data_IF_513004605343
#
_entry.id   IF_513004605343
#
_cell.length_a   1.000
_cell.length_b   1.000
_cell.length_c   1.000
_cell.angle_alpha   90.00
_cell.angle_beta   90.00
_cell.angle_gamma   90.00
#
_symmetry.space_group_name_H-M   'P 1'
#
loop_
_entity.id
_entity.type
_entity.pdbx_description
1 polymer ?
#
# COMPACT_ATOMS: atom_id res chain seq x y z
N UNK A 1 16.26 -42.22 -18.72
CA UNK A 1 15.02 -41.47 -19.41
C UNK A 1 14.39 -40.68 -18.11
N UNK A 2 13.73 -39.48 -18.57
CA UNK A 2 13.13 -38.43 -17.90
C UNK A 2 11.92 -38.32 -17.85
N UNK A 3 11.08 -38.83 -17.21
CA UNK A 3 9.24 -38.50 -17.66
C UNK A 3 8.97 -37.11 -17.27
N UNK A 4 8.48 -36.35 -18.38
CA UNK A 4 7.20 -35.89 -18.34
C UNK A 4 6.45 -36.11 -16.98
N UNK A 5 6.64 -35.46 -15.85
CA UNK A 5 5.82 -34.68 -14.56
C UNK A 5 5.21 -33.63 -14.30
N UNK A 6 5.41 -32.77 -15.88
CA UNK A 6 4.87 -31.41 -15.86
C UNK A 6 2.98 -31.64 -16.04
N UNK A 7 2.29 -31.09 -15.12
CA UNK A 7 0.98 -30.62 -15.35
C UNK A 7 0.04 -31.20 -14.76
N UNK A 8 0.23 -32.05 -13.24
CA UNK A 8 -1.45 -31.77 -12.70
C UNK A 8 -1.10 -31.52 -11.29
N UNK A 9 -0.74 -29.86 -11.66
CA UNK A 9 -1.03 -29.50 -9.75
C UNK A 9 -2.31 -29.12 -9.73
N UNK A 10 -3.03 -30.05 -8.86
CA UNK A 10 -3.93 -30.72 -7.99
C UNK A 10 -4.58 -29.01 -7.41
N UNK A 11 -5.43 -28.36 -7.58
CA UNK A 11 -6.43 -27.45 -7.01
C UNK A 11 -6.80 -27.66 -5.54
N UNK A 12 -5.86 -27.87 -4.84
CA UNK A 12 -6.20 -28.00 -3.13
C UNK A 12 -7.08 -27.23 -2.97
N UNK A 13 -7.97 -27.37 -2.42
CA UNK A 13 -8.94 -26.41 -1.94
C UNK A 13 -9.21 -26.52 -0.03
N UNK A 14 -8.39 -25.42 0.00
CA UNK A 14 -8.34 -25.32 1.97
C UNK A 14 -9.63 -24.93 2.58
N UNK A 15 -9.55 -24.27 3.77
CA UNK A 15 -10.72 -23.87 4.49
C UNK A 15 -9.84 -22.66 5.04
N UNK A 16 -10.71 -21.67 5.55
CA UNK A 16 -10.67 -20.53 6.00
C UNK A 16 -10.33 -20.94 7.73
N UNK A 17 -9.22 -20.82 8.31
CA UNK A 17 -9.22 -20.93 9.84
C UNK A 17 -10.00 -20.53 10.65
N UNK A 18 -10.75 -19.30 10.43
CA UNK A 18 -11.75 -18.66 11.16
C UNK A 18 -13.13 -18.96 10.89
N UNK A 19 -13.67 -19.20 9.85
CA UNK A 19 -15.05 -19.22 9.54
C UNK A 19 -15.26 -20.56 8.58
N UNK A 20 -14.21 -21.11 8.66
CA UNK A 20 -14.40 -23.09 8.16
C UNK A 20 -14.56 -23.20 6.51
N UNK A 21 -14.91 -21.57 6.02
CA UNK A 21 -15.57 -22.07 4.19
C UNK A 21 -14.35 -22.50 3.75
N UNK A 22 -14.64 -23.22 2.76
CA UNK A 22 -13.83 -24.03 1.76
C UNK A 22 -14.12 -23.45 0.24
N UNK A 23 -12.58 -22.75 -0.06
CA UNK A 23 -12.61 -22.16 -1.13
C UNK A 23 -10.80 -22.91 -2.44
N UNK A 24 -11.18 -23.12 -3.15
CA UNK A 24 -9.71 -23.22 -4.19
C UNK A 24 -8.97 -22.08 -4.43
N UNK A 25 -7.70 -21.74 -4.10
CA UNK A 25 -6.98 -20.98 -4.57
C UNK A 25 -5.96 -20.95 -5.90
N UNK A 26 -5.61 -19.82 -6.58
CA UNK A 26 -5.04 -20.19 -7.95
C UNK A 26 -3.60 -20.64 -7.34
N UNK A 27 -3.02 -20.89 -8.08
CA UNK A 27 -1.71 -21.81 -7.45
C UNK A 27 -0.47 -20.77 -7.23
N UNK A 28 0.25 -20.37 -6.26
CA UNK A 28 1.45 -19.57 -6.48
C UNK A 28 0.55 -18.50 -5.65
N UNK A 29 -0.12 -18.27 -4.49
CA UNK A 29 -0.83 -17.59 -3.74
C UNK A 29 -0.85 -17.87 -2.64
N UNK A 30 0.08 -17.25 -1.47
CA UNK A 30 0.22 -17.82 -0.27
C UNK A 30 -0.09 -16.71 0.76
N UNK A 31 -0.25 -15.66 0.50
CA UNK A 31 -1.38 -14.59 1.06
C UNK A 31 -2.15 -14.37 1.06
N UNK A 32 -3.60 -14.38 1.91
CA UNK A 32 -4.82 -14.82 1.20
C UNK A 32 -6.09 -13.96 1.92
N UNK A 33 -7.01 -13.25 1.31
CA UNK A 33 -8.14 -12.93 2.17
C UNK A 33 -9.31 -13.83 1.86
N UNK A 34 -9.95 -14.16 2.88
CA UNK A 34 -11.26 -14.55 3.41
C UNK A 34 -12.37 -14.39 2.24
N UNK A 35 -12.59 -15.28 0.86
CA UNK A 35 -13.62 -14.37 0.38
C UNK A 35 -15.17 -13.87 0.95
N UNK A 36 -15.25 -14.63 2.12
CA UNK A 36 -16.72 -14.26 3.10
C UNK A 36 -16.27 -12.86 3.53
N UNK A 37 -17.26 -12.08 3.02
CA UNK A 37 -17.07 -10.29 3.53
C UNK A 37 -17.13 -9.82 4.63
N UNK A 38 -17.83 -11.33 6.04
CA UNK A 38 -17.96 -11.43 6.96
C UNK A 38 -17.01 -11.41 8.12
N UNK A 39 -16.49 -12.52 7.23
CA UNK A 39 -15.50 -13.04 8.09
C UNK A 39 -13.82 -12.17 7.74
N UNK A 40 -13.63 -12.05 6.78
CA UNK A 40 -12.92 -10.88 5.99
C UNK A 40 -11.08 -10.96 6.24
N UNK A 41 -10.28 -12.12 7.04
CA UNK A 41 -9.56 -12.09 7.51
C UNK A 41 -8.52 -12.69 6.67
N UNK A 42 -7.29 -11.96 6.71
CA UNK A 42 -6.07 -12.67 6.21
C UNK A 42 -5.32 -13.68 6.25
N UNK A 43 -5.44 -14.64 6.19
CA UNK A 43 -4.30 -15.44 6.47
C UNK A 43 -3.33 -16.22 5.33
N UNK A 44 -2.58 -17.30 6.12
CA UNK A 44 -1.45 -17.72 5.57
C UNK A 44 -1.76 -19.47 4.91
N UNK A 45 -1.91 -19.16 3.36
CA UNK A 45 -2.11 -20.54 2.34
C UNK A 45 -1.03 -21.72 2.70
N UNK A 46 0.16 -21.86 2.95
CA UNK A 46 1.04 -22.86 3.50
C UNK A 46 0.58 -23.30 4.94
N UNK A 47 0.92 -22.63 5.49
CA UNK A 47 0.89 -22.95 7.48
C UNK A 47 -0.77 -22.75 7.87
N UNK A 48 -1.63 -21.94 7.23
CA UNK A 48 -2.97 -21.85 7.92
C UNK A 48 -3.05 -20.80 9.04
N UNK A 49 -1.90 -19.90 9.37
CA UNK A 49 -2.06 -19.18 10.21
C UNK A 49 -3.37 -18.09 10.04
N UNK A 50 -4.22 -17.63 10.98
CA UNK A 50 -4.67 -16.34 10.74
C UNK A 50 -4.51 -15.40 11.28
N UNK A 51 -4.71 -14.39 10.79
CA UNK A 51 -4.41 -12.85 11.00
C UNK A 51 -3.34 -12.40 10.89
N UNK A 52 -2.67 -12.95 9.58
CA UNK A 52 -1.24 -12.87 9.48
C UNK A 52 -0.93 -11.07 8.52
N UNK A 53 0.03 -10.76 9.08
CA UNK A 53 0.85 -9.36 8.09
C UNK A 53 1.94 -10.01 7.61
N UNK A 54 2.26 -9.29 6.67
CA UNK A 54 3.51 -9.14 5.74
C UNK A 54 4.92 -9.80 6.29
N UNK A 55 4.88 -9.51 7.63
CA UNK A 55 6.16 -9.30 8.52
C UNK A 55 6.23 -11.49 8.84
N UNK A 56 5.10 -12.25 8.86
CA UNK A 56 4.91 -13.40 8.59
C UNK A 56 5.57 -14.28 7.84
N UNK A 57 5.99 -13.60 6.45
CA UNK A 57 6.84 -14.27 5.30
C UNK A 57 7.75 -13.39 5.38
N UNK A 58 8.54 -13.02 6.42
CA UNK A 58 9.68 -12.67 6.76
C UNK A 58 11.06 -13.81 7.21
N UNK A 59 9.70 -15.03 7.46
CA UNK A 59 10.63 -16.19 8.25
C UNK A 59 10.06 -17.44 7.57
N UNK A 60 9.53 -18.88 8.15
CA UNK A 60 9.90 -20.28 7.55
C UNK A 60 8.85 -19.94 5.94
N UNK A 61 7.20 -19.45 6.09
CA UNK A 61 6.60 -19.11 4.80
C UNK A 61 7.23 -18.24 4.38
N UNK A 62 7.31 -18.38 2.66
CA UNK A 62 7.94 -17.59 1.96
C UNK A 62 6.25 -16.98 0.69
N UNK A 63 6.40 -15.63 0.72
CA UNK A 63 5.07 -15.09 -0.09
C UNK A 63 5.69 -15.68 -1.39
N UNK A 64 4.36 -15.74 -2.23
CA UNK A 64 4.76 -15.93 -3.79
C UNK A 64 5.03 -14.62 -4.60
N UNK A 65 5.44 -14.83 -5.77
CA UNK A 65 5.70 -13.75 -7.06
C UNK A 65 4.24 -13.20 -7.10
N UNK A 66 3.05 -13.62 -7.39
CA UNK A 66 1.62 -13.50 -7.46
C UNK A 66 1.29 -12.65 -6.57
N UNK A 67 1.68 -13.15 -5.36
CA UNK A 67 1.32 -11.92 -3.55
C UNK A 67 1.71 -10.99 -3.70
N UNK A 68 3.12 -10.83 -3.96
CA UNK A 68 3.77 -9.59 -4.13
C UNK A 68 3.08 -8.45 -5.66
N UNK A 69 3.08 -9.38 -6.61
CA UNK A 69 2.30 -8.62 -7.62
C UNK A 69 1.30 -8.03 -7.17
N UNK A 70 0.19 -8.71 -6.60
CA UNK A 70 -0.94 -8.17 -6.19
C UNK A 70 -0.85 -7.38 -5.17
N UNK A 71 -0.19 -7.35 -4.24
CA UNK A 71 0.38 -5.77 -3.56
C UNK A 71 0.89 -4.93 -4.11
N UNK A 72 1.38 -5.02 -5.05
CA UNK A 72 1.63 -3.85 -6.55
C UNK A 72 1.05 -3.92 -7.69
N UNK A 73 -0.41 -3.80 -7.22
CA UNK A 73 -1.52 -3.47 -7.90
C UNK A 73 -1.39 -2.12 -9.16
N UNK A 74 -0.78 -0.94 -8.37
CA UNK A 74 -0.92 -0.17 -9.14
C UNK A 74 0.59 -0.58 -9.76
N UNK A 75 1.31 -0.85 -10.09
CA UNK A 75 2.53 -0.94 -10.94
C UNK A 75 2.58 -2.20 -11.83
N UNK A 76 1.80 -2.90 -11.64
CA UNK A 76 0.70 -3.74 -12.41
C UNK A 76 -0.27 -3.37 -13.86
N UNK A 77 -1.28 -2.52 -13.06
CA UNK A 77 -1.77 -1.64 -14.15
C UNK A 77 -0.90 -0.35 -14.45
N UNK A 78 -0.19 -0.05 -13.96
CA UNK A 78 0.50 0.59 -15.01
C UNK A 78 1.67 -0.41 -16.02
N UNK A 79 1.95 -1.34 -15.98
CA UNK A 79 2.62 -2.48 -16.60
C UNK A 79 1.68 -2.95 -17.74
N UNK A 80 0.44 -3.20 -17.57
CA UNK A 80 -0.67 -3.69 -18.35
C UNK A 80 -1.74 -3.05 -19.29
N UNK A 81 -1.21 -1.59 -18.60
CA UNK A 81 -2.78 -0.69 -19.80
C UNK A 81 -1.92 -0.16 -20.66
N UNK A 82 -2.70 -0.31 -22.11
CA UNK A 82 -1.81 0.21 -23.27
C UNK A 82 -1.55 1.57 -23.10
N UNK A 83 0.09 1.76 -23.92
CA UNK A 83 0.39 2.99 -23.83
C UNK A 83 -0.54 4.15 -24.42
N UNK A 84 -1.55 4.16 -25.11
CA UNK A 84 -2.08 5.05 -25.44
C UNK A 84 -3.26 5.69 -24.08
N UNK A 85 -3.64 4.94 -23.71
CA UNK A 85 -4.44 4.65 -22.65
C UNK A 85 -3.64 5.23 -21.23
N UNK A 86 -2.12 5.06 -21.06
CA UNK A 86 -1.08 5.54 -20.28
C UNK A 86 -0.85 7.42 -20.84
N UNK A 87 -1.01 7.39 -22.10
CA UNK A 87 -0.89 8.76 -22.40
C UNK A 87 -2.13 9.97 -21.87
N UNK A 88 -3.16 9.18 -22.10
CA UNK A 88 -4.11 9.84 -21.72
C UNK A 88 -4.88 9.88 -20.03
N UNK A 89 -3.78 9.65 -19.36
CA UNK A 89 -3.73 9.30 -17.53
C UNK A 89 -2.52 10.51 -17.30
N UNK A 90 -1.37 10.39 -17.85
CA UNK A 90 -0.56 11.39 -17.69
C UNK A 90 -0.72 12.76 -16.98
N UNK A 91 -1.89 13.09 -17.14
CA UNK A 91 -2.20 15.00 -16.87
C UNK A 91 -2.28 14.90 -15.37
N UNK A 92 -3.30 13.66 -14.94
CA UNK A 92 -3.44 13.40 -13.75
C UNK A 92 -2.67 12.85 -12.68
N UNK A 93 -1.46 12.07 -13.33
CA UNK A 93 -0.23 11.38 -13.13
C UNK A 93 0.39 12.31 -12.40
N UNK A 94 1.19 13.64 -13.02
CA UNK A 94 1.51 14.63 -13.24
C UNK A 94 0.95 15.62 -12.19
N UNK A 95 -0.45 15.76 -12.12
CA UNK A 95 -0.95 16.48 -10.94
C UNK A 95 -0.79 16.09 -9.64
N UNK A 96 -0.93 14.40 -9.50
CA UNK A 96 -0.91 13.51 -8.22
C UNK A 96 0.08 13.49 -7.61
N UNK A 97 1.52 13.56 -8.71
CA UNK A 97 2.84 13.70 -8.17
C UNK A 97 3.54 14.87 -7.77
N UNK A 98 3.16 16.37 -8.30
CA UNK A 98 3.52 17.17 -8.12
C UNK A 98 2.62 18.32 -7.09
N UNK A 99 1.41 18.18 -7.15
CA UNK A 99 0.59 19.02 -6.81
C UNK A 99 0.19 18.35 -5.19
N UNK A 100 -0.42 17.11 -5.51
CA UNK A 100 -0.99 16.52 -4.35
C UNK A 100 -0.33 15.86 -3.25
N UNK A 101 0.65 14.82 -3.92
CA UNK A 101 1.60 14.06 -3.29
C UNK A 101 2.50 15.29 -2.53
N UNK A 102 2.93 16.45 -2.45
CA UNK A 102 3.69 17.29 -1.92
C UNK A 102 2.73 18.40 -0.87
N UNK A 103 1.58 18.52 -1.24
CA UNK A 103 0.39 18.74 -0.39
C UNK A 103 0.03 18.05 0.74
N UNK A 104 -0.09 16.30 0.56
CA UNK A 104 -0.11 15.58 1.69
C UNK A 104 0.96 15.38 2.39
N UNK A 105 2.14 15.62 2.20
CA UNK A 105 3.25 15.75 3.21
C UNK A 105 2.97 16.98 3.46
N UNK A 106 2.61 17.99 3.39
CA UNK A 106 2.49 18.98 4.12
C UNK A 106 1.66 19.52 5.17
N UNK A 107 0.20 18.67 4.91
CA UNK A 107 -0.96 18.54 5.58
C UNK A 107 -0.62 17.40 6.36
N UNK A 108 -0.24 16.56 5.90
CA UNK A 108 0.09 15.00 6.74
C UNK A 108 1.07 15.32 7.94
N UNK A 109 2.08 15.90 7.49
CA UNK A 109 3.20 15.48 8.63
C UNK A 109 2.96 16.50 10.17
N UNK A 110 2.09 17.35 10.44
CA UNK A 110 1.71 17.99 11.70
C UNK A 110 0.57 17.31 12.25
N UNK A 111 -0.34 16.36 11.64
CA UNK A 111 -1.32 15.98 12.70
C UNK A 111 -0.64 14.80 12.81
N UNK A 112 0.30 13.90 12.39
CA UNK A 112 1.28 13.10 12.06
C UNK A 112 2.30 13.30 13.53
N UNK A 113 2.58 14.35 13.04
CA UNK A 113 3.62 14.47 14.53
C UNK A 113 3.09 15.11 15.80
N UNK A 114 1.91 15.58 15.63
CA UNK A 114 1.02 15.97 17.16
C UNK A 114 0.70 15.00 17.65
N UNK A 115 -0.23 13.67 17.06
CA UNK A 115 -0.65 12.57 17.14
C UNK A 115 0.66 11.88 18.17
N UNK A 116 1.72 11.53 17.59
CA UNK A 116 2.89 10.83 18.63
C UNK A 116 3.15 11.87 19.47
N UNK A 117 2.97 13.13 19.36
CA UNK A 117 3.10 13.73 20.76
C UNK A 117 1.92 13.72 21.97
N UNK A 118 1.06 13.46 21.19
CA UNK A 118 -0.12 13.29 22.27
C UNK A 118 -0.22 12.29 22.85
N UNK A 119 0.29 11.19 21.89
CA UNK A 119 0.34 9.82 22.63
C UNK A 119 1.57 9.28 23.86
N UNK A 120 2.21 10.45 23.14
CA UNK A 120 3.15 10.05 24.42
C UNK A 120 3.11 10.97 26.03
N UNK A 121 2.21 11.99 25.76
CA UNK A 121 1.87 13.09 26.96
C UNK A 121 0.31 12.26 27.53
N UNK A 122 -0.20 11.73 27.06
CA UNK A 122 -1.39 11.00 27.55
C UNK A 122 -0.84 9.54 28.41
N UNK A 123 0.18 9.06 27.64
CA UNK A 123 0.91 8.08 28.54
C UNK A 123 1.61 8.62 29.84
N UNK A 124 1.82 9.62 30.50
CA UNK A 124 2.44 10.57 31.18
C UNK A 124 1.30 11.08 31.93
N UNK A 125 0.27 11.61 31.72
CA UNK A 125 -1.08 12.02 32.54
C UNK A 125 -2.01 11.17 32.57
N UNK A 126 -1.91 9.78 32.72
CA UNK A 126 -2.42 8.64 32.97
C UNK A 126 -2.80 8.38 34.31
N UNK A 127 -1.92 9.03 34.91
CA UNK A 127 -1.55 8.91 36.63
C UNK A 127 -2.03 9.88 37.45
N UNK A 128 -2.70 11.01 36.53
CA UNK A 128 -3.67 12.10 37.33
C UNK A 128 -4.72 12.40 36.88
N UNK A 129 -5.64 11.46 37.12
CA UNK A 129 -7.09 11.59 36.87
C UNK A 129 -8.15 12.44 37.86
N UNK A 130 -8.40 13.45 36.99
CA UNK A 130 -9.01 14.52 36.86
C UNK A 130 -9.39 15.53 36.27
N UNK A 131 -9.45 15.68 34.68
CA UNK A 131 -9.66 16.45 33.93
C UNK A 131 -10.54 17.60 33.64
N UNK A 132 -10.35 18.78 33.91
CA UNK A 132 -11.33 19.97 33.91
C UNK A 132 -11.67 20.33 32.67
N UNK A 133 -12.90 20.73 32.18
CA UNK A 133 -13.27 21.44 30.51
C UNK A 133 -12.08 22.40 30.34
N UNK A 134 -11.55 23.20 31.16
CA UNK A 134 -11.07 24.38 30.73
C UNK A 134 -9.18 23.85 30.51
N UNK A 135 -9.12 22.58 30.96
CA UNK A 135 -7.59 21.65 30.84
C UNK A 135 -7.85 21.60 29.32
N UNK A 136 -8.89 20.70 28.80
CA UNK A 136 -9.39 20.04 27.46
C UNK A 136 -9.15 21.38 26.28
N UNK A 137 -9.78 22.61 26.64
CA UNK A 137 -9.86 23.86 25.80
C UNK A 137 -8.25 23.95 25.48
N UNK A 138 -7.39 24.48 26.95
CA UNK A 138 -5.90 24.47 26.76
C UNK A 138 -5.08 23.94 25.67
N UNK A 139 -6.12 22.56 25.78
CA UNK A 139 -5.01 21.35 24.80
C UNK A 139 -5.12 21.19 23.44
N UNK A 140 -6.86 21.65 23.28
CA UNK A 140 -7.30 22.34 21.93
C UNK A 140 -6.22 23.71 21.34
N UNK A 141 -5.68 24.58 22.31
CA UNK A 141 -5.34 26.24 21.45
C UNK A 141 -4.24 25.50 21.52
N UNK A 142 -3.46 24.85 22.29
CA UNK A 142 -1.40 24.42 22.41
C UNK A 142 -1.72 23.24 20.69
N UNK A 143 -2.72 22.14 20.79
CA UNK A 143 -2.81 21.81 19.52
C UNK A 143 -2.68 22.49 18.26
N UNK A 144 -3.74 23.90 17.80
CA UNK A 144 -3.69 24.42 16.97
C UNK A 144 -1.92 25.34 17.19
N UNK A 145 -1.68 25.94 18.07
CA UNK A 145 -0.33 26.44 17.59
C UNK A 145 0.65 25.68 16.89
N UNK A 146 0.65 24.64 17.39
CA UNK A 146 1.70 23.62 17.50
C UNK A 146 1.50 22.77 15.50
N UNK A 147 0.65 22.86 15.52
CA UNK A 147 -0.29 22.46 14.12
C UNK A 147 0.59 23.44 13.02
N UNK A 148 0.55 24.63 13.10
CA UNK A 148 0.95 25.81 12.44
C UNK A 148 2.73 25.91 12.70
N UNK A 149 3.04 25.66 13.57
CA UNK A 149 4.63 25.82 14.30
C UNK A 149 5.33 24.59 13.34
N UNK A 150 4.29 23.73 12.95
CA UNK A 150 4.93 22.27 12.19
C UNK A 150 4.80 22.26 10.89
N UNK A 151 4.00 23.12 10.05
CA UNK A 151 3.49 23.54 9.04
C UNK A 151 5.01 23.80 8.10
N UNK A 152 6.00 24.53 8.53
CA UNK A 152 6.95 25.06 7.59
C UNK A 152 7.92 23.62 7.99
N UNK A 153 8.00 22.65 8.78
CA UNK A 153 8.43 21.24 8.57
C UNK A 153 8.44 20.85 8.21
N UNK A 154 6.52 20.44 7.82
CA UNK A 154 6.24 19.54 6.55
C UNK A 154 6.24 20.07 5.16
N UNK A 155 6.61 21.45 4.97
CA UNK A 155 7.13 22.29 3.76
C UNK A 155 8.12 21.77 3.54
N UNK A 156 8.94 22.08 4.27
CA UNK A 156 10.77 22.04 4.24
C UNK A 156 10.90 20.45 3.94
N UNK A 157 10.09 19.55 4.40
CA UNK A 157 10.11 17.94 3.93
C UNK A 157 9.47 17.50 2.45
N UNK A 158 8.17 18.46 2.45
CA UNK A 158 7.60 18.13 0.85
C UNK A 158 9.00 18.81 0.00
N UNK A 159 9.57 19.63 0.37
CA UNK A 159 10.55 20.26 -0.89
C UNK A 159 11.92 19.01 -0.85
N UNK A 160 11.92 18.25 0.24
CA UNK A 160 13.10 17.48 0.01
C UNK A 160 12.16 15.81 -0.63
N UNK A 161 11.18 15.68 -0.21
CA UNK A 161 10.76 14.88 -0.99
C UNK A 161 10.29 14.77 -2.88
N UNK A 162 10.95 16.09 -3.55
CA UNK A 162 10.45 16.69 -4.55
C UNK A 162 11.40 15.93 -6.00
N UNK A 163 12.68 15.08 -4.95
CA UNK A 163 13.88 14.67 -5.43
C UNK A 163 13.43 13.31 -5.65
N UNK A 164 12.61 12.26 -5.06
CA UNK A 164 12.13 10.73 -5.43
C UNK A 164 10.92 11.02 -6.50
N UNK A 165 9.74 12.22 -5.99
CA UNK A 165 8.78 12.37 -7.09
C UNK A 165 9.39 12.82 -8.35
N UNK A 166 10.33 13.86 -8.63
CA UNK A 166 10.99 13.91 -10.22
C UNK A 166 11.42 12.88 -10.50
N UNK A 167 12.03 11.63 -9.91
CA UNK A 167 12.92 10.59 -10.33
C UNK A 167 11.77 9.30 -10.56
N UNK A 168 11.05 9.18 -10.03
CA UNK A 168 9.74 8.60 -10.60
C UNK A 168 8.84 8.90 -11.82
N UNK A 169 8.83 10.31 -11.71
CA UNK A 169 8.26 11.31 -13.34
C UNK A 169 8.70 10.43 -14.19
N UNK A 170 10.14 10.64 -14.55
CA UNK A 170 11.18 10.37 -15.18
C UNK A 170 11.10 9.03 -15.42
N UNK A 171 10.79 8.15 -14.73
CA UNK A 171 11.10 6.21 -14.47
C UNK A 171 9.40 6.40 -15.75
N UNK A 172 8.32 7.07 -14.88
CA UNK A 172 6.83 6.88 -15.66
C UNK A 172 7.20 7.29 -16.97
N UNK A 173 7.93 8.09 -17.76
CA UNK A 173 7.81 8.84 -19.13
C UNK A 173 8.31 7.95 -19.55
N UNK A 174 9.98 7.22 -18.93
CA UNK A 174 10.40 6.11 -20.11
C UNK A 174 9.74 5.15 -20.15
N UNK A 175 8.95 4.50 -18.88
CA UNK A 175 7.48 3.33 -19.46
C UNK A 175 6.85 3.63 -20.41
N UNK A 176 6.55 5.08 -20.46
CA UNK A 176 5.21 5.81 -21.61
C UNK A 176 5.95 5.50 -22.84
N UNK A 177 7.19 5.56 -23.40
CA UNK A 177 8.22 5.72 -24.23
C UNK A 177 8.23 4.13 -24.72
N UNK A 178 9.02 3.22 -24.02
CA UNK A 178 8.57 2.27 -24.37
C UNK A 178 7.38 1.26 -24.94
N UNK A 179 6.28 2.12 -24.16
CA UNK A 179 4.76 1.49 -24.69
C UNK A 179 4.35 1.99 -25.29
N UNK A 180 4.83 3.01 -26.50
CA UNK A 180 4.45 3.52 -27.61
C UNK A 180 4.53 3.06 -28.56
N UNK A 181 6.16 2.36 -28.69
CA UNK A 181 6.52 1.30 -29.68
C UNK A 181 5.34 -0.01 -29.90
N UNK A 182 5.21 0.51 -31.39
CA UNK A 182 3.87 -0.63 -31.25
C UNK A 182 4.36 -2.20 -31.61
N UNK A 183 5.85 -2.12 -31.54
CA UNK A 183 6.40 -3.69 -31.53
C UNK A 183 5.97 -4.54 -30.11
N UNK A 184 5.78 -3.47 -29.19
CA UNK A 184 5.94 -3.74 -27.53
C UNK A 184 4.06 -3.83 -27.07
N UNK A 185 3.72 -2.81 -28.04
CA UNK A 185 1.99 -2.78 -27.53
C UNK A 185 1.24 -3.82 -28.27
N UNK A 186 1.53 -4.41 -29.02
CA UNK A 186 1.36 -5.69 -29.51
C UNK A 186 0.58 -7.04 -28.43
N UNK A 187 1.87 -7.05 -28.21
CA UNK A 187 2.61 -8.46 -27.44
C UNK A 187 1.54 -8.31 -25.99
N UNK A 188 1.46 -7.20 -25.43
CA UNK A 188 0.24 -6.93 -24.58
C UNK A 188 -1.21 -6.71 -24.57
N UNK A 189 -1.53 -6.91 -26.10
CA UNK A 189 -3.25 -7.37 -26.26
C UNK A 189 -3.11 -8.70 -26.68
N UNK A 190 -2.68 -9.40 -27.06
CA UNK A 190 -2.59 -11.03 -26.88
C UNK A 190 -2.53 -11.93 -25.60
N UNK A 191 -2.00 -10.82 -24.60
CA UNK A 191 -1.96 -11.43 -23.27
C UNK A 191 -3.14 -11.57 -21.96
N UNK A 192 -4.05 -10.80 -22.44
CA UNK A 192 -5.67 -10.47 -22.08
C UNK A 192 -6.30 -11.37 -22.25
#
# INVERSE_FOLDING_TARGET
>A
MRAFGAMEKATRARQCPRCLNIYAQKIGCNYVRCPNLRCNTWFCWECGKKDVDWTHFMGDCKPSFDDVLKGLYVVKFVLFIGGFTTLFITPSVFLGLFVFAPLSITLGTPPYALHRIMKKWDRRESDQQEVDVARKALFGAIYIVLFIALLPLGAALAVVAMLPITLFWFIYLALLWIKLIPIFGQVTLLSV
#
